data_IF_639842776207
#
_entry.id   IF_639842776207
#
_cell.length_a   1.000
_cell.length_b   1.000
_cell.length_c   1.000
_cell.angle_alpha   90.00
_cell.angle_beta   90.00
_cell.angle_gamma   90.00
#
_symmetry.space_group_name_H-M   'P 1'
#
loop_
_entity.id
_entity.type
_entity.pdbx_description
1 polymer ?
#
# COMPACT_ATOMS: atom_id res chain seq x y z
N UNK A 1 -17.23 -9.60 -4.88
CA UNK A 1 -17.84 -8.92 -3.21
C UNK A 1 -18.82 -7.51 -3.50
N UNK A 2 -20.09 -7.31 -2.97
CA UNK A 2 -20.50 -6.29 -2.72
C UNK A 2 -20.12 -4.78 -2.82
N UNK A 3 -19.22 -5.12 -1.71
CA UNK A 3 -18.60 -3.91 -1.18
C UNK A 3 -17.43 -3.66 -2.48
N UNK A 4 -17.19 -4.29 -3.34
CA UNK A 4 -16.01 -4.06 -4.10
C UNK A 4 -16.76 -3.20 -5.28
N UNK A 5 -17.92 -3.76 -5.81
CA UNK A 5 -18.39 -3.23 -6.69
C UNK A 5 -18.85 -2.20 -6.51
N UNK A 6 -19.61 -1.52 -5.16
CA UNK A 6 -19.90 -0.76 -4.88
C UNK A 6 -19.09 0.49 -4.93
N UNK A 7 -17.49 0.36 -4.47
CA UNK A 7 -16.02 1.64 -4.53
C UNK A 7 -16.26 1.48 -5.96
N UNK A 8 -15.89 0.70 -6.95
CA UNK A 8 -15.91 1.04 -8.34
C UNK A 8 -17.15 1.17 -9.25
N UNK A 9 -18.38 1.06 -8.88
CA UNK A 9 -19.38 2.23 -9.28
C UNK A 9 -19.88 3.46 -8.82
N UNK A 10 -18.98 3.96 -7.31
CA UNK A 10 -19.01 5.04 -6.86
C UNK A 10 -18.19 5.81 -7.26
N UNK A 11 -17.23 5.45 -7.38
CA UNK A 11 -15.70 6.43 -7.64
C UNK A 11 -15.96 6.21 -8.95
N UNK A 12 -15.26 7.88 -9.29
CA UNK A 12 -15.54 8.26 -10.77
C UNK A 12 -13.90 8.68 -11.34
N UNK A 13 -13.94 8.74 -12.76
CA UNK A 13 -12.72 9.17 -13.01
C UNK A 13 -13.77 10.39 -14.47
N UNK A 14 -13.32 11.26 -14.63
CA UNK A 14 -14.00 12.54 -15.49
C UNK A 14 -15.30 12.32 -15.43
N UNK A 15 -16.19 12.12 -14.27
CA UNK A 15 -17.91 12.22 -14.27
C UNK A 15 -18.45 10.45 -14.39
N UNK A 16 -16.89 9.53 -14.91
CA UNK A 16 -17.74 8.23 -15.03
C UNK A 16 -17.42 7.82 -14.42
N UNK A 17 -18.06 6.07 -13.79
CA UNK A 17 -17.95 5.56 -13.03
C UNK A 17 -16.58 4.64 -13.30
N UNK A 18 -15.62 4.14 -12.36
CA UNK A 18 -14.49 3.37 -12.78
C UNK A 18 -14.41 1.97 -13.34
N UNK A 19 -15.99 1.18 -12.80
CA UNK A 19 -16.31 0.16 -14.06
C UNK A 19 -16.52 0.06 -15.10
N UNK A 20 -16.50 1.46 -15.71
CA UNK A 20 -17.04 1.79 -17.01
C UNK A 20 -15.28 1.47 -17.83
N UNK A 21 -14.48 1.74 -16.82
CA UNK A 21 -13.11 1.47 -17.58
C UNK A 21 -12.08 0.36 -17.11
N UNK A 22 -12.53 -0.40 -16.17
CA UNK A 22 -11.74 -1.39 -15.22
C UNK A 22 -12.50 -2.15 -14.77
N UNK A 23 -11.92 -3.79 -14.97
CA UNK A 23 -12.47 -5.08 -14.03
C UNK A 23 -11.37 -5.16 -13.21
N UNK A 24 -12.25 -5.43 -11.98
CA UNK A 24 -11.00 -5.55 -10.58
C UNK A 24 -10.48 -6.97 -11.13
N UNK A 25 -9.64 -7.03 -10.26
CA UNK A 25 -8.62 -7.98 -10.11
C UNK A 25 -8.25 -8.29 -8.93
N UNK A 26 -7.21 -7.66 -8.02
CA UNK A 26 -7.52 -8.06 -6.69
C UNK A 26 -7.39 -6.50 -6.09
N UNK A 27 -7.29 -6.98 -4.49
CA UNK A 27 -7.36 -5.32 -3.97
C UNK A 27 -6.79 -5.93 -2.54
N UNK A 28 -7.04 -4.60 -1.38
CA UNK A 28 -6.55 -5.19 -0.14
C UNK A 28 -6.22 -3.61 0.72
N UNK A 29 -5.78 -3.71 1.76
CA UNK A 29 -5.33 -2.61 2.55
C UNK A 29 -4.03 -2.30 2.47
N UNK A 30 -3.55 -0.81 3.06
CA UNK A 30 -2.10 -0.13 3.15
C UNK A 30 -2.21 -0.43 4.85
N UNK A 31 -0.64 -1.58 5.64
CA UNK A 31 -0.85 -1.20 7.00
C UNK A 31 1.07 -1.33 7.50
N UNK A 32 0.92 -2.00 8.51
CA UNK A 32 2.77 -1.98 8.85
C UNK A 32 2.81 -3.51 9.37
N UNK A 33 3.56 -4.41 8.85
CA UNK A 33 4.44 -5.12 8.80
C UNK A 33 5.12 -5.21 10.25
N UNK A 34 5.42 -5.92 11.11
CA UNK A 34 6.18 -5.52 12.71
C UNK A 34 6.51 -6.85 13.05
N UNK A 35 7.65 -6.76 13.47
CA UNK A 35 7.75 -7.99 14.70
C UNK A 35 7.41 -7.67 16.18
N UNK A 36 6.55 -8.51 16.79
CA UNK A 36 5.99 -8.52 17.47
C UNK A 36 6.97 -8.61 18.72
N UNK A 37 7.90 -9.27 18.85
CA UNK A 37 8.46 -9.06 20.04
C UNK A 37 8.93 -8.06 20.62
N UNK A 38 9.48 -7.15 19.58
CA UNK A 38 9.94 -5.76 19.60
C UNK A 38 9.14 -4.52 19.52
N UNK A 39 8.15 -4.62 18.84
CA UNK A 39 7.12 -3.65 18.91
C UNK A 39 5.52 -4.20 18.85
N UNK A 40 5.25 -3.55 19.81
CA UNK A 40 3.68 -3.99 20.68
C UNK A 40 2.32 -3.61 19.32
N UNK A 41 1.60 -4.13 19.19
CA UNK A 41 0.48 -4.06 18.13
C UNK A 41 0.15 -2.61 18.66
N UNK A 42 -0.08 -1.86 19.50
CA UNK A 42 -0.79 -0.47 19.71
C UNK A 42 0.05 0.30 18.96
N UNK A 43 1.86 0.52 19.23
CA UNK A 43 2.76 1.14 18.44
C UNK A 43 2.49 0.93 16.78
N UNK A 44 2.46 -0.44 16.60
CA UNK A 44 2.23 -0.65 15.06
C UNK A 44 1.15 -0.17 14.35
N UNK A 45 -0.26 0.12 15.13
CA UNK A 45 -1.39 0.44 14.84
C UNK A 45 -1.34 2.19 14.79
N UNK A 46 -0.34 2.79 14.36
CA UNK A 46 -0.31 4.24 13.95
C UNK A 46 0.75 4.28 12.91
N UNK A 47 0.37 5.11 12.09
CA UNK A 47 1.20 5.68 11.27
C UNK A 47 2.41 6.71 11.78
N UNK A 48 2.30 6.59 13.04
CA UNK A 48 3.16 7.79 13.33
C UNK A 48 4.57 6.87 13.80
N UNK A 49 4.41 5.95 13.74
CA UNK A 49 5.56 4.44 14.57
C UNK A 49 6.64 4.88 12.91
N UNK A 50 6.22 5.54 11.73
CA UNK A 50 7.39 5.58 10.50
C UNK A 50 8.31 6.79 10.75
N UNK A 51 7.53 7.57 11.61
CA UNK A 51 8.45 8.69 11.88
C UNK A 51 9.23 8.52 13.72
N UNK A 52 8.46 8.04 14.01
CA UNK A 52 9.00 7.70 15.41
C UNK A 52 10.43 7.58 16.17
N UNK A 53 11.97 8.44 16.70
CA UNK A 53 12.85 8.29 16.90
C UNK A 53 13.19 7.13 17.06
N UNK A 54 12.55 6.06 17.90
CA UNK A 54 12.50 5.31 18.88
C UNK A 54 12.67 3.55 17.95
N UNK A 55 12.60 3.76 16.51
CA UNK A 55 12.77 2.88 15.59
C UNK A 55 13.52 3.60 14.66
N UNK A 56 14.35 5.03 15.14
CA UNK A 56 15.20 5.08 13.62
C UNK A 56 16.07 3.94 13.21
N UNK A 57 16.21 3.84 12.01
CA UNK A 57 17.05 2.89 11.07
C UNK A 57 16.52 1.79 11.15
N UNK A 58 15.03 1.39 11.30
CA UNK A 58 14.77 -0.03 12.09
C UNK A 58 13.16 0.16 11.23
N UNK A 59 12.71 0.89 10.88
CA UNK A 59 11.54 0.86 9.95
C UNK A 59 11.85 1.58 8.28
N UNK A 60 11.17 0.92 7.45
CA UNK A 60 11.32 1.18 6.11
C UNK A 60 9.82 2.29 5.71
N UNK A 61 9.85 2.42 4.42
CA UNK A 61 8.11 3.37 4.22
C UNK A 61 8.56 2.98 2.33
N UNK A 62 7.23 3.65 1.65
CA UNK A 62 7.10 3.12 0.53
C UNK A 62 7.83 4.39 -0.50
N UNK A 63 8.56 3.71 -1.01
CA UNK A 63 9.05 4.48 -2.22
C UNK A 63 8.37 4.95 -3.55
N UNK A 64 7.13 5.01 -3.05
CA UNK A 64 6.10 5.56 -4.06
C UNK A 64 4.97 7.05 -3.37
N UNK A 65 5.17 8.00 -4.49
CA UNK A 65 5.07 9.40 -3.64
C UNK A 65 3.33 9.26 -3.16
N UNK A 66 2.16 8.38 -3.32
CA UNK A 66 1.21 8.26 -3.46
C UNK A 66 0.72 7.69 -2.05
N UNK A 67 1.74 6.60 -1.77
CA UNK A 67 1.61 5.88 -0.53
C UNK A 67 2.27 6.48 0.55
N UNK A 68 3.64 6.87 0.49
CA UNK A 68 3.99 7.71 1.52
C UNK A 68 3.46 9.09 1.65
N UNK A 69 2.66 9.85 0.63
CA UNK A 69 2.10 11.06 1.10
C UNK A 69 0.73 10.63 2.03
N UNK A 70 0.08 9.42 1.54
CA UNK A 70 -1.01 9.17 2.37
C UNK A 70 -0.64 8.93 3.93
N UNK A 71 0.37 7.81 4.49
CA UNK A 71 0.94 7.72 5.68
C UNK A 71 1.19 8.88 5.87
N UNK A 72 1.99 10.04 5.48
CA UNK A 72 2.33 11.55 5.82
C UNK A 72 1.03 12.10 6.64
N UNK A 73 -0.34 12.28 5.80
CA UNK A 73 -1.63 12.74 5.62
C UNK A 73 -2.18 12.13 6.99
N UNK A 74 -2.01 10.77 7.24
CA UNK A 74 -2.05 9.88 8.50
C UNK A 74 -1.98 10.51 9.86
N UNK A 75 -0.30 11.05 9.57
CA UNK A 75 0.55 11.22 10.70
C UNK A 75 -0.53 13.17 10.91
N UNK A 76 -0.19 13.53 9.80
CA UNK A 76 -0.68 14.78 9.98
C UNK A 76 -2.24 14.84 10.65
N UNK A 77 -2.63 14.42 10.44
CA UNK A 77 -4.38 14.25 11.09
C UNK A 77 -4.79 13.31 11.99
N UNK A 78 -3.62 12.74 12.71
CA UNK A 78 -3.72 11.67 13.91
C UNK A 78 -4.62 12.09 15.15
N UNK A 79 -4.01 13.62 15.63
CA UNK A 79 -5.18 13.84 16.81
C UNK A 79 -6.61 13.86 16.59
N UNK A 80 -6.79 14.58 15.58
CA UNK A 80 -8.16 15.07 14.62
C UNK A 80 -8.71 13.54 14.38
N UNK A 81 -8.61 12.61 13.93
CA UNK A 81 -8.86 11.23 13.19
C UNK A 81 -9.22 10.50 14.57
N UNK A 82 -8.88 10.34 15.89
CA UNK A 82 -8.91 9.29 16.75
C UNK A 82 -9.73 10.42 17.82
N UNK A 83 -10.08 11.61 17.66
CA UNK A 83 -10.86 12.18 18.58
C UNK A 83 -12.55 11.33 18.56
N UNK A 84 -12.83 11.18 20.04
CA UNK A 84 -14.31 10.60 20.41
C UNK A 84 -15.60 10.70 19.19
N UNK A 85 -15.58 12.20 18.71
CA UNK A 85 -16.56 13.33 17.96
C UNK A 85 -16.58 12.59 17.02
N UNK A 86 -15.11 12.13 16.02
CA UNK A 86 -14.95 11.86 14.88
C UNK A 86 -15.21 10.83 14.59
N UNK A 87 -14.37 9.50 15.64
CA UNK A 87 -14.79 8.36 15.19
C UNK A 87 -16.79 7.76 15.50
N UNK A 88 -17.47 8.63 16.69
CA UNK A 88 -18.99 8.65 16.69
C UNK A 88 -20.23 9.31 15.40
N UNK A 89 -18.94 10.15 14.18
CA UNK A 89 -19.59 10.65 13.45
C UNK A 89 -20.40 9.79 12.29
N UNK A 90 -21.72 10.30 11.66
CA UNK A 90 -21.67 9.12 10.94
C UNK A 90 -21.53 9.01 9.34
N UNK A 91 -20.90 10.46 9.09
CA UNK A 91 -20.11 11.30 7.76
C UNK A 91 -18.02 10.64 8.11
N UNK A 92 -17.94 9.90 8.92
CA UNK A 92 -16.65 9.60 9.40
C UNK A 92 -15.84 9.21 8.30
N UNK A 93 -16.62 8.47 7.61
CA UNK A 93 -15.85 7.75 6.10
C UNK A 93 -15.57 8.58 4.98
N UNK A 94 -16.60 9.61 4.90
CA UNK A 94 -16.50 11.00 4.02
C UNK A 94 -15.66 11.74 3.87
N UNK A 95 -15.30 12.18 5.80
CA UNK A 95 -14.47 12.82 6.45
C UNK A 95 -12.87 12.50 5.95
N UNK A 96 -12.49 10.97 6.33
CA UNK A 96 -11.55 10.75 6.16
C UNK A 96 -11.53 10.70 4.63
N UNK A 97 -11.84 10.65 3.92
CA UNK A 97 -11.77 10.23 2.59
C UNK A 97 -11.42 11.89 2.30
N UNK A 98 -12.00 12.94 2.69
CA UNK A 98 -11.51 14.14 2.20
C UNK A 98 -10.21 14.62 2.72
N UNK A 99 -9.95 14.14 4.58
CA UNK A 99 -8.40 14.58 4.94
C UNK A 99 -7.57 13.61 4.18
N UNK A 100 -7.70 12.61 3.75
CA UNK A 100 -6.40 11.80 3.05
C UNK A 100 -6.28 12.13 1.59
N UNK A 101 -7.19 13.05 0.92
CA UNK A 101 -6.94 13.23 -0.49
C UNK A 101 -6.73 14.93 -0.67
N UNK A 102 -6.46 15.75 0.27
CA UNK A 102 -6.09 17.09 0.62
C UNK A 102 -5.24 17.55 0.00
N UNK A 103 -4.82 18.16 -0.86
CA UNK A 103 -3.64 18.81 -1.48
C UNK A 103 -3.47 20.53 -1.82
N UNK A 104 -4.34 21.28 -0.79
CA UNK A 104 -3.80 22.65 -0.83
C UNK A 104 -2.41 22.56 -0.57
N UNK A 105 -1.92 23.96 -0.91
CA UNK A 105 -0.17 23.86 -0.41
C UNK A 105 -0.12 24.00 1.28
N UNK A 106 -1.02 24.14 2.02
CA UNK A 106 -0.70 24.18 3.78
C UNK A 106 -0.37 22.89 3.70
N UNK A 107 -1.38 21.91 3.73
CA UNK A 107 -1.32 20.55 3.91
C UNK A 107 -0.37 19.82 3.43
N UNK A 108 -0.12 19.89 1.84
CA UNK A 108 0.92 19.76 1.13
C UNK A 108 2.74 20.01 1.83
N UNK A 109 2.78 21.14 2.20
CA UNK A 109 4.10 21.75 3.22
C UNK A 109 3.88 21.35 4.07
N UNK A 110 2.82 20.67 5.23
CA UNK A 110 2.98 20.01 6.74
C UNK A 110 3.65 18.39 5.99
N UNK A 111 3.02 17.92 5.34
CA UNK A 111 2.93 16.89 5.05
C UNK A 111 4.52 16.30 4.26
N UNK A 112 4.91 17.43 3.65
CA UNK A 112 6.54 17.19 3.16
C UNK A 112 7.53 17.41 4.61
N UNK A 113 6.69 18.11 5.58
CA UNK A 113 7.75 17.92 6.77
C UNK A 113 7.91 16.82 7.57
N UNK A 114 6.96 16.29 7.66
CA UNK A 114 6.51 14.95 8.26
C UNK A 114 7.69 13.90 6.95
N UNK A 115 7.21 14.10 5.99
CA UNK A 115 7.69 12.87 5.18
C UNK A 115 9.43 13.58 5.43
N UNK A 116 9.79 14.47 5.43
CA UNK A 116 11.27 14.71 5.63
C UNK A 116 11.76 13.68 7.02
N UNK A 117 10.75 14.18 8.09
CA UNK A 117 11.37 13.18 9.36
C UNK A 117 10.97 11.70 9.08
N UNK A 118 10.00 11.31 8.53
CA UNK A 118 10.14 9.78 8.35
C UNK A 118 11.26 9.54 7.89
N UNK A 119 11.73 10.10 6.45
CA UNK A 119 13.25 10.07 5.75
C UNK A 119 14.59 9.54 6.70
N UNK A 120 14.49 11.03 7.48
CA UNK A 120 15.86 10.82 8.56
C UNK A 120 15.27 9.22 9.50
N UNK A 121 13.89 8.93 9.72
CA UNK A 121 13.72 7.63 10.84
C UNK A 121 14.31 6.55 9.86
N UNK A 122 13.84 6.60 8.67
CA UNK A 122 13.71 5.27 7.78
C UNK A 122 15.58 4.74 7.29
N UNK A 123 15.39 3.42 7.56
CA UNK A 123 16.26 2.74 7.06
C UNK A 123 16.44 2.57 5.47
N UNK A 124 15.29 2.51 4.99
CA UNK A 124 15.42 2.93 3.62
C UNK A 124 13.60 3.39 2.75
N UNK A 125 13.66 3.72 1.80
CA UNK A 125 12.53 3.63 1.31
C UNK A 125 12.94 2.84 -0.20
N UNK A 126 11.54 1.65 -0.01
CA UNK A 126 11.62 0.93 -0.69
C UNK A 126 10.36 0.93 -2.05
N UNK A 127 10.11 -0.32 -2.93
CA UNK A 127 9.10 -0.93 -3.41
C UNK A 127 8.74 -2.01 -2.98
N UNK A 128 10.30 -3.44 -2.96
CA UNK A 128 9.61 -4.98 -3.24
C UNK A 128 10.58 -4.89 -2.08
N UNK A 129 12.03 -4.83 -1.62
CA UNK A 129 12.96 -4.88 -0.98
C UNK A 129 12.42 -5.42 0.78
N UNK A 130 11.73 -4.67 0.91
CA UNK A 130 10.78 -4.73 2.54
C UNK A 130 10.92 -5.80 3.34
N UNK A 131 9.89 -6.44 2.50
CA UNK A 131 9.60 -7.95 2.61
C UNK A 131 11.00 -8.63 3.14
N UNK A 132 11.82 -8.81 2.01
CA UNK A 132 13.10 -9.71 2.01
C UNK A 132 14.22 -8.54 3.60
N UNK A 133 14.17 -7.78 3.91
CA UNK A 133 14.27 -7.10 5.07
C UNK A 133 13.55 -6.70 6.37
N UNK A 134 12.61 -7.17 6.38
CA UNK A 134 11.85 -7.65 7.05
C UNK A 134 11.72 -9.16 7.57
N UNK A 135 12.03 -10.26 6.66
CA UNK A 135 12.17 -12.05 6.78
C UNK A 135 13.52 -12.19 7.62
N UNK A 136 14.31 -11.31 7.44
CA UNK A 136 16.05 -11.57 7.70
C UNK A 136 16.00 -10.76 8.86
N UNK A 137 14.98 -9.61 9.86
CA UNK A 137 14.88 -9.32 10.38
C UNK A 137 15.92 -7.33 10.66
N UNK A 138 16.53 -7.41 9.39
CA UNK A 138 16.65 -6.23 9.31
C UNK A 138 16.84 -4.87 9.77
N UNK A 139 15.10 -5.24 9.83
CA UNK A 139 14.07 -4.05 9.97
C UNK A 139 13.21 -4.66 11.03
N UNK A 140 12.30 -3.85 11.47
CA UNK A 140 11.14 -3.84 12.46
C UNK A 140 10.03 -3.79 11.90
N UNK A 141 10.18 -2.86 11.29
CA UNK A 141 8.91 -2.33 11.11
C UNK A 141 8.63 -2.17 9.70
N UNK A 142 7.99 -2.32 8.71
CA UNK A 142 7.63 -2.09 7.03
C UNK A 142 6.25 -1.52 6.99
N UNK A 143 6.30 -0.44 6.14
CA UNK A 143 5.01 0.09 5.69
C UNK A 143 4.93 -1.41 4.04
N UNK A 144 3.58 -1.83 4.55
CA UNK A 144 3.03 -2.74 2.67
C UNK A 144 2.19 -2.29 2.93
N UNK A 145 1.79 -3.26 1.40
CA UNK A 145 0.33 -3.62 0.80
C UNK A 145 0.10 -4.79 1.48
N UNK A 146 -1.45 -5.30 1.98
CA UNK A 146 -1.69 -6.41 2.86
C UNK A 146 -1.23 -7.62 1.91
N UNK A 147 -1.54 -7.85 0.68
CA UNK A 147 -0.70 -8.80 -0.03
C UNK A 147 0.65 -9.19 -0.02
N UNK A 148 1.50 -8.29 0.02
CA UNK A 148 2.91 -8.26 0.38
C UNK A 148 3.35 -8.51 1.40
N UNK A 149 2.51 -8.04 2.82
CA UNK A 149 2.31 -8.64 3.90
C UNK A 149 1.89 -10.12 4.43
N UNK A 150 1.00 -11.14 3.57
CA UNK A 150 0.92 -12.00 3.63
C UNK A 150 1.66 -12.51 3.17
N UNK A 151 2.65 -12.63 1.75
CA UNK A 151 4.13 -13.12 1.00
C UNK A 151 5.16 -13.01 2.67
N UNK A 152 4.81 -11.91 3.01
CA UNK A 152 6.18 -11.60 3.81
C UNK A 152 6.25 -12.67 4.90
N UNK A 153 4.58 -12.52 5.78
CA UNK A 153 4.55 -13.25 7.17
C UNK A 153 4.50 -14.93 6.52
N UNK A 154 4.22 -15.35 5.41
CA UNK A 154 4.17 -17.00 4.87
C UNK A 154 6.52 -17.21 4.89
N UNK A 155 7.25 -16.22 4.21
CA UNK A 155 8.08 -16.56 4.36
C UNK A 155 8.74 -16.86 5.81
N UNK A 156 8.78 -15.60 6.38
CA UNK A 156 9.15 -15.10 7.69
C UNK A 156 8.88 -16.49 8.36
N UNK A 157 7.38 -17.20 8.24
CA UNK A 157 6.91 -18.94 8.86
C UNK A 157 8.08 -19.75 8.70
N UNK A 158 8.23 -19.77 7.44
CA UNK A 158 9.48 -20.68 6.88
C UNK A 158 10.46 -20.92 7.45
N UNK A 159 11.47 -19.98 7.93
CA UNK A 159 12.37 -19.45 8.76
C UNK A 159 12.28 -18.94 10.18
N UNK A 160 10.98 -19.90 10.90
CA UNK A 160 10.06 -19.82 12.12
C UNK A 160 10.76 -18.90 12.83
N UNK A 161 10.54 -17.30 12.33
CA UNK A 161 10.60 -16.22 12.45
C UNK A 161 8.81 -15.54 12.69
N UNK A 162 8.49 -15.22 13.52
CA UNK A 162 6.98 -14.10 13.65
C UNK A 162 6.94 -13.25 13.71
N UNK A 163 6.04 -12.72 12.39
CA UNK A 163 6.11 -11.24 12.09
C UNK A 163 4.79 -11.33 12.52
N UNK A 164 3.94 -10.26 12.60
CA UNK A 164 2.57 -9.55 12.62
C UNK A 164 2.35 -8.49 11.60
N UNK A 165 0.75 -8.52 11.21
CA UNK A 165 0.57 -6.67 10.26
C UNK A 165 -0.53 -6.18 11.20
N UNK A 166 -0.34 -4.82 11.11
CA UNK A 166 -1.73 -4.05 12.12
C UNK A 166 -2.03 -2.75 11.06
N UNK A 167 -3.56 -2.77 10.97
CA UNK A 167 -3.86 -1.68 9.98
C UNK A 167 -4.13 -0.78 11.14
N UNK A 168 -3.81 0.77 10.75
CA UNK A 168 -3.37 2.39 11.49
C UNK A 168 -4.97 2.41 11.81
N UNK A 169 -5.07 2.94 13.10
CA UNK A 169 -6.45 2.86 13.27
C UNK A 169 -6.80 4.58 13.36
N UNK A 170 -6.11 5.56 12.64
CA UNK A 170 -6.33 6.90 12.28
C UNK A 170 -7.50 6.63 10.67
N UNK A 171 -6.62 5.77 9.51
CA UNK A 171 -7.34 5.35 8.77
C UNK A 171 -6.27 4.36 7.46
N UNK A 172 -6.64 3.67 6.93
CA UNK A 172 -5.69 3.05 5.76
C UNK A 172 -6.77 3.29 4.20
N UNK A 173 -5.24 3.26 3.56
CA UNK A 173 -6.09 3.14 1.92
C UNK A 173 -6.60 1.62 1.43
N UNK A 174 -7.67 1.62 0.99
CA UNK A 174 -7.81 0.66 0.37
C UNK A 174 -8.09 0.98 -1.06
N UNK A 175 -7.32 0.05 -1.88
CA UNK A 175 -6.25 -0.26 -3.37
C UNK A 175 -6.92 -1.51 -4.08
N UNK A 176 -7.03 -0.96 -5.05
CA UNK A 176 -7.70 -2.00 -6.19
C UNK A 176 -6.80 -2.08 -7.43
N UNK A 177 -6.22 -3.26 -7.73
CA UNK A 177 -5.57 -3.62 -9.42
C UNK A 177 -6.83 -4.13 -9.91
N UNK A 178 -6.81 -3.49 -11.58
CA UNK A 178 -8.18 -3.86 -12.14
C UNK A 178 -7.12 -4.15 -13.89
N UNK A 179 -7.86 -5.06 -14.35
CA UNK A 179 -7.61 -4.74 -16.09
C UNK A 179 -8.59 -3.70 -16.64
N UNK A 180 -7.42 -3.20 -17.63
CA UNK A 180 -7.85 -2.13 -18.72
C UNK A 180 -7.62 -2.55 -20.31
N UNK A 181 -8.06 -2.25 -21.34
CA UNK A 181 -7.53 -1.89 -22.01
C UNK A 181 -7.61 -1.08 -22.71
N UNK A 182 -5.89 -0.35 -23.28
CA UNK A 182 -6.01 0.83 -24.01
C UNK A 182 -6.24 1.07 -25.03
N UNK A 183 -7.22 1.93 -25.31
CA UNK A 183 -7.47 2.09 -26.73
C UNK A 183 -6.49 1.82 -27.47
N UNK A 184 -5.33 2.45 -27.38
CA UNK A 184 -4.52 2.57 -29.09
C UNK A 184 -3.99 1.20 -28.94
N UNK A 185 -4.04 0.71 -28.02
CA UNK A 185 -3.74 -0.85 -27.68
C UNK A 185 -4.24 -1.76 -28.69
N UNK A 186 -6.08 -1.72 -28.18
CA UNK A 186 -6.79 -2.33 -28.86
C UNK A 186 -6.98 -2.09 -30.30
N UNK A 187 -7.25 -0.37 -30.77
CA UNK A 187 -7.44 -0.09 -31.71
C UNK A 187 -8.84 -0.21 -32.29
N UNK A 188 -8.70 -0.56 -33.97
CA UNK A 188 -9.95 -0.91 -34.16
C UNK A 188 -10.22 -2.54 -34.42
N UNK A 189 -9.01 -3.11 -33.99
CA UNK A 189 -9.42 -4.34 -34.21
C UNK A 189 -10.10 -5.38 -32.93
N UNK A 190 -11.13 -5.98 -33.66
CA UNK A 190 -12.17 -6.84 -32.97
C UNK A 190 -11.69 -8.05 -32.69
N UNK A 191 -10.54 -8.73 -33.20
CA UNK A 191 -9.84 -10.05 -32.82
C UNK A 191 -9.63 -9.89 -31.23
N UNK A 192 -8.42 -8.68 -31.03
CA UNK A 192 -7.79 -8.68 -30.36
C UNK A 192 -8.48 -7.97 -29.09
N UNK A 193 -9.33 -7.43 -29.46
CA UNK A 193 -10.61 -6.64 -27.73
C UNK A 193 -11.11 -8.05 -27.82
N UNK A 194 -11.78 -9.12 -28.71
CA UNK A 194 -12.47 -10.26 -28.03
C UNK A 194 -11.32 -10.90 -27.62
N UNK A 195 -10.03 -11.24 -27.47
CA UNK A 195 -8.85 -12.17 -27.17
C UNK A 195 -8.84 -11.41 -25.39
N UNK A 196 -8.86 -10.26 -25.38
CA UNK A 196 -8.45 -9.49 -24.29
C UNK A 196 -9.33 -9.98 -23.35
N UNK A 197 -11.00 -9.88 -23.84
CA UNK A 197 -12.50 -10.04 -22.99
C UNK A 197 -12.15 -11.64 -22.66
N UNK A 198 -12.23 -12.48 -23.27
CA UNK A 198 -11.61 -13.73 -23.29
C UNK A 198 -10.61 -13.75 -22.35
N UNK A 199 -9.58 -13.76 -22.01
CA UNK A 199 -8.51 -13.52 -20.87
C UNK A 199 -8.96 -12.93 -19.91
N UNK A 200 -9.48 -11.58 -19.92
CA UNK A 200 -10.05 -11.20 -18.73
C UNK A 200 -10.97 -12.70 -18.15
N UNK A 201 -12.02 -12.61 -18.82
CA UNK A 201 -12.97 -13.55 -18.85
C UNK A 201 -12.66 -14.99 -18.07
N UNK A 202 -11.46 -15.39 -18.59
CA UNK A 202 -10.98 -16.71 -18.03
C UNK A 202 -10.14 -16.48 -16.80
N UNK A 203 -9.60 -15.39 -16.59
CA UNK A 203 -8.67 -15.29 -15.11
C UNK A 203 -9.92 -14.70 -13.93
N UNK A 204 -10.56 -14.88 -14.39
CA UNK A 204 -11.89 -13.86 -13.21
C UNK A 204 -12.69 -15.06 -12.90
N UNK A 205 -12.93 -16.61 -13.31
CA UNK A 205 -13.44 -17.66 -13.17
C UNK A 205 -13.28 -18.11 -11.58
N UNK A 206 -13.50 -18.82 -10.61
CA UNK A 206 -13.45 -18.58 -9.79
C UNK A 206 -12.31 -19.78 -9.08
N UNK A 207 -12.33 -21.17 -9.91
CA UNK A 207 -11.01 -21.66 -10.25
C UNK A 207 -9.38 -21.53 -10.48
N UNK A 208 -9.74 -20.52 -11.49
CA UNK A 208 -8.53 -20.05 -12.05
C UNK A 208 -8.36 -18.59 -10.59
N UNK A 209 -8.97 -17.99 -9.99
CA UNK A 209 -8.92 -16.86 -8.93
C UNK A 209 -7.95 -17.54 -8.13
N UNK A 210 -8.71 -18.67 -7.35
CA UNK A 210 -8.42 -19.25 -6.23
C UNK A 210 -6.40 -19.50 -6.88
N UNK A 211 -6.12 -19.92 -7.84
CA UNK A 211 -4.86 -20.21 -8.50
C UNK A 211 -4.14 -19.21 -8.51
N UNK A 212 -4.52 -18.09 -8.67
CA UNK A 212 -4.09 -16.68 -8.51
C UNK A 212 -3.62 -16.70 -7.35
N UNK A 213 -4.55 -16.48 -6.17
CA UNK A 213 -4.69 -16.46 -4.40
C UNK A 213 -3.58 -16.96 -4.27
N UNK A 214 -2.91 -18.25 -4.87
CA UNK A 214 -2.82 -19.18 -4.05
C UNK A 214 -1.01 -18.96 -4.52
N UNK A 215 -1.40 -18.54 -5.55
CA UNK A 215 0.34 -18.35 -5.82
C UNK A 215 1.22 -16.59 -5.86
N UNK A 216 0.63 -15.83 -5.61
CA UNK A 216 0.67 -13.95 -5.15
C UNK A 216 0.36 -13.94 -3.97
N UNK A 217 -0.64 -14.47 -3.25
CA UNK A 217 -0.81 -13.85 -2.05
C UNK A 217 -2.22 -13.10 -2.15
N UNK A 218 -2.15 -12.64 -2.92
CA UNK A 218 -3.14 -11.43 -2.47
C UNK A 218 -4.22 -11.53 -2.87
N UNK A 219 -5.35 -10.66 -2.25
CA UNK A 219 -7.28 -11.05 -2.14
C UNK A 219 -7.76 -10.82 -3.41
N UNK A 220 -8.65 -11.64 -4.07
CA UNK A 220 -9.32 -11.47 -5.22
C UNK A 220 -10.40 -10.60 -5.20
N UNK A 221 -11.03 -9.54 -6.16
CA UNK A 221 -12.03 -8.84 -5.53
C UNK A 221 -13.61 -10.04 -6.09
N UNK A 222 -13.03 -10.94 -6.54
CA UNK A 222 -14.28 -12.05 -7.06
C UNK A 222 -14.49 -12.72 -5.69
N UNK A 223 -15.87 -12.78 -5.41
CA UNK A 223 -15.90 -13.86 -4.02
C UNK A 223 -16.49 -15.19 -4.26
N UNK A 224 -16.74 -15.51 -5.66
CA UNK A 224 -17.06 -16.80 -6.26
C UNK A 224 -18.42 -16.95 -6.81
N UNK A 225 -19.33 -15.69 -6.45
CA UNK A 225 -20.93 -15.74 -6.67
C UNK A 225 -21.55 -17.10 -6.41
N UNK A 226 -22.20 -17.95 -7.10
CA UNK A 226 -22.58 -19.30 -7.28
C UNK A 226 -21.45 -20.51 -6.65
N UNK A 227 -20.17 -20.05 -6.11
CA UNK A 227 -19.01 -21.04 -6.02
C UNK A 227 -18.79 -20.47 -4.60
N UNK A 228 -18.67 -21.76 -4.20
CA UNK A 228 -18.11 -21.48 -2.64
C UNK A 228 -16.35 -21.77 -2.62
N UNK A 229 -15.81 -22.07 -3.78
CA UNK A 229 -14.30 -22.38 -3.84
C UNK A 229 -13.41 -21.24 -3.32
N UNK A 230 -13.75 -20.16 -3.28
CA UNK A 230 -12.63 -19.19 -2.89
C UNK A 230 -13.31 -19.05 -1.78
N UNK A 231 -14.35 -19.14 -0.78
CA UNK A 231 -13.99 -19.37 0.23
C UNK A 231 -13.83 -20.74 1.00
N UNK A 232 -14.13 -21.54 0.42
CA UNK A 232 -13.56 -22.72 1.14
C UNK A 232 -11.57 -22.76 0.76
N UNK A 233 -11.31 -22.32 -0.47
CA UNK A 233 -10.05 -21.78 -0.30
C UNK A 233 -9.16 -21.26 1.02
N UNK A 234 -10.08 -20.02 1.52
CA UNK A 234 -9.43 -19.28 2.54
C UNK A 234 -9.90 -20.49 3.85
N UNK A 235 -10.80 -20.78 4.16
CA UNK A 235 -10.55 -21.45 5.12
C UNK A 235 -9.80 -22.96 5.16
N UNK A 236 -9.47 -23.15 3.97
CA UNK A 236 -8.26 -24.29 3.85
C UNK A 236 -6.88 -23.73 4.22
N UNK A 237 -7.12 -22.16 3.76
CA UNK A 237 -5.64 -21.67 4.37
C UNK A 237 -5.62 -21.21 5.75
N UNK A 238 -6.20 -21.08 6.39
CA UNK A 238 -6.53 -20.07 7.64
C UNK A 238 -7.00 -21.01 8.81
N UNK A 239 -8.28 -22.02 8.07
CA UNK A 239 -8.80 -22.78 9.31
C UNK A 239 -7.77 -23.54 10.45
N UNK A 240 -8.50 -23.58 11.32
CA UNK A 240 -7.41 -24.44 12.72
C UNK A 240 -7.39 -25.87 12.31
N UNK A 241 -6.25 -26.98 12.48
CA UNK A 241 -6.28 -28.22 12.91
C UNK A 241 -7.21 -28.44 14.06
N UNK A 242 -8.12 -29.54 13.86
CA UNK A 242 -9.11 -29.98 14.57
C UNK A 242 -8.96 -30.50 15.92
N UNK A 243 -7.34 -30.39 16.49
CA UNK A 243 -7.06 -30.74 17.48
C UNK A 243 -6.36 -29.11 18.10
N UNK A 244 -6.13 -28.01 17.74
CA UNK A 244 -5.36 -27.04 18.20
C UNK A 244 -6.98 -26.29 19.21
N UNK A 245 -6.55 -25.96 20.56
CA UNK A 245 -7.39 -25.69 21.19
C UNK A 245 -7.46 -23.93 21.34
N UNK A 246 -6.26 -23.16 21.14
CA UNK A 246 -6.15 -21.80 21.01
C UNK A 246 -6.61 -20.93 19.33
N UNK A 247 -8.53 -21.35 19.31
CA UNK A 247 -9.16 -20.73 18.03
C UNK A 247 -9.92 -19.75 18.36
N UNK A 248 -10.55 -18.60 17.21
CA UNK A 248 -11.66 -17.95 17.56
C UNK A 248 -11.86 -18.11 16.04
N UNK A 249 -13.61 -17.71 16.58
CA UNK A 249 -14.75 -18.07 14.86
C UNK A 249 -13.89 -16.46 14.51
N UNK A 250 -13.73 -16.35 12.75
CA UNK A 250 -13.25 -15.11 12.37
C UNK A 250 -14.26 -14.88 11.51
N UNK A 251 -15.06 -13.74 11.28
CA UNK A 251 -16.60 -13.78 10.31
C UNK A 251 -16.26 -13.14 8.97
N UNK A 252 -16.40 -13.95 8.15
CA UNK A 252 -16.20 -13.46 6.63
C UNK A 252 -17.20 -13.24 5.08
N UNK A 253 -18.46 -13.00 6.19
CA UNK A 253 -19.56 -13.25 5.56
C UNK A 253 -20.02 -11.89 4.46
N UNK A 254 -19.32 -10.44 5.35
CA UNK A 254 -19.47 -9.37 4.80
C UNK A 254 -18.98 -9.50 3.35
N UNK A 255 -17.81 -9.94 2.93
CA UNK A 255 -16.72 -10.01 1.31
C UNK A 255 -17.46 -11.18 0.34
N UNK A 256 -18.00 -12.41 1.28
CA UNK A 256 -19.23 -13.50 0.50
C UNK A 256 -20.32 -13.34 0.19
N UNK A 257 -21.08 -12.70 0.83
CA UNK A 257 -22.36 -12.75 1.19
C UNK A 257 -23.08 -11.38 1.16
N UNK A 258 -22.45 -10.69 1.82
CA UNK A 258 -22.72 -9.50 2.24
C UNK A 258 -23.19 -9.02 3.62
N UNK A 259 -23.04 -10.04 4.56
CA UNK A 259 -23.74 -10.03 5.85
C UNK A 259 -22.97 -10.75 6.63
N UNK A 260 -22.35 -9.70 7.68
CA UNK A 260 -21.03 -10.44 8.67
C UNK A 260 -22.18 -11.17 9.58
N UNK A 261 -23.13 -11.35 9.64
CA UNK A 261 -23.90 -12.12 10.29
C UNK A 261 -24.13 -13.53 9.79
N UNK A 262 -23.54 -14.03 8.83
CA UNK A 262 -23.80 -15.52 8.16
C UNK A 262 -23.01 -16.37 8.31
N UNK A 263 -23.77 -17.18 8.98
CA UNK A 263 -22.82 -18.24 9.77
C UNK A 263 -22.20 -19.36 8.84
N UNK A 264 -22.80 -19.22 7.78
CA UNK A 264 -22.25 -20.51 6.14
C UNK A 264 -20.94 -19.70 6.33
N UNK A 265 -20.17 -18.45 6.15
CA UNK A 265 -19.27 -18.03 6.35
C UNK A 265 -18.27 -17.53 7.53
N UNK A 266 -18.06 -18.39 8.51
CA UNK A 266 -16.94 -18.62 9.46
C UNK A 266 -15.68 -19.41 9.52
N UNK A 267 -14.86 -18.78 9.58
CA UNK A 267 -13.81 -19.61 9.69
C UNK A 267 -13.25 -20.00 10.94
N UNK A 268 -13.20 -21.15 11.45
CA UNK A 268 -12.38 -21.47 12.75
C UNK A 268 -11.10 -21.33 12.58
N UNK A 269 -10.17 -20.06 13.25
CA UNK A 269 -8.75 -20.24 12.70
C UNK A 269 -8.14 -20.17 14.22
N UNK A 270 -6.67 -19.85 14.33
CA UNK A 270 -5.98 -19.68 15.06
C UNK A 270 -6.04 -18.25 15.96
N UNK A 271 -6.20 -18.38 17.07
CA UNK A 271 -6.33 -16.88 17.66
C UNK A 271 -5.05 -16.13 17.50
N UNK A 272 -4.02 -16.80 17.07
CA UNK A 272 -2.92 -15.54 15.78
C UNK A 272 -3.18 -14.86 14.92
N UNK A 273 -4.52 -15.57 14.36
CA UNK A 273 -4.73 -14.90 12.91
C UNK A 273 -5.87 -13.77 13.26
N UNK A 274 -5.60 -12.93 14.47
CA UNK A 274 -6.08 -11.86 14.58
C UNK A 274 -5.03 -10.72 14.19
N UNK A 275 -4.10 -10.83 13.83
CA UNK A 275 -3.19 -9.38 13.34
C UNK A 275 -2.36 -10.75 11.99
N UNK A 276 -2.31 -11.60 11.74
CA UNK A 276 -1.92 -12.29 10.79
C UNK A 276 -2.54 -12.02 9.37
N UNK A 277 -2.17 -13.24 8.44
CA UNK A 277 -2.48 -13.62 7.00
C UNK A 277 -4.17 -13.50 6.85
N UNK A 278 -4.94 -14.33 7.77
CA UNK A 278 -6.32 -14.07 7.51
C UNK A 278 -6.53 -12.15 7.40
N UNK A 279 -6.25 -12.17 8.79
CA UNK A 279 -6.53 -10.43 8.76
C UNK A 279 -5.91 -9.51 7.79
N UNK A 280 -4.86 -9.70 7.32
CA UNK A 280 -4.57 -9.01 6.15
C UNK A 280 -5.04 -9.15 5.05
N UNK A 281 -5.74 -10.24 4.24
CA UNK A 281 -6.36 -10.62 3.22
C UNK A 281 -7.95 -10.19 3.47
N UNK A 282 -8.75 -10.37 4.78
CA UNK A 282 -10.08 -10.67 5.36
C UNK A 282 -10.26 -9.56 6.52
N UNK A 283 -9.82 -8.34 5.99
CA UNK A 283 -9.98 -7.10 7.58
C UNK A 283 -11.60 -7.20 8.13
N UNK A 284 -11.55 -7.19 9.20
CA UNK A 284 -13.04 -7.05 9.99
C UNK A 284 -13.48 -5.73 9.15
N UNK A 285 -14.60 -5.79 9.55
CA UNK A 285 -15.83 -4.59 9.26
C UNK A 285 -15.27 -3.35 9.90
N UNK A 286 -14.67 -3.21 11.37
CA UNK A 286 -14.31 -1.59 11.88
C UNK A 286 -13.02 -1.36 11.19
N UNK A 287 -11.94 -2.42 10.00
CA UNK A 287 -10.77 -1.87 9.15
C UNK A 287 -11.68 -0.81 8.19
N UNK A 288 -12.69 -1.20 7.71
CA UNK A 288 -13.18 -1.04 6.51
C UNK A 288 -13.75 0.37 6.93
N UNK A 289 -14.41 0.80 7.44
CA UNK A 289 -15.12 2.14 8.06
C UNK A 289 -14.05 3.20 8.16
N UNK A 290 -12.69 2.50 8.34
CA UNK A 290 -11.56 3.94 8.14
C UNK A 290 -10.71 3.77 6.58
N UNK A 291 -11.44 2.49 5.52
CA UNK A 291 -10.61 2.55 4.57
C UNK A 291 -11.35 2.87 3.63
N UNK A 292 -10.43 4.26 2.96
CA UNK A 292 -10.70 5.29 2.04
C UNK A 292 -9.82 5.15 0.67
N UNK A 293 -10.06 5.48 -0.44
CA UNK A 293 -9.37 5.20 -1.79
C UNK A 293 -8.74 6.51 -2.29
N UNK A 294 -7.28 6.48 -2.38
CA UNK A 294 -6.85 7.25 -3.46
C UNK A 294 -7.11 7.63 -4.52
N UNK A 295 -7.95 9.47 -4.41
CA UNK A 295 -8.43 9.92 -4.87
C UNK A 295 -7.70 10.49 -6.49
N UNK A 296 -8.51 10.44 -7.54
CA UNK A 296 -7.83 11.06 -8.82
C UNK A 296 -6.72 12.70 -8.75
N UNK A 297 -5.66 13.14 -8.73
CA UNK A 297 -5.42 14.63 -8.51
C UNK A 297 -5.19 14.94 -9.88
N UNK A 298 -5.97 15.99 -10.24
CA UNK A 298 -5.66 16.73 -11.59
C UNK A 298 -4.27 17.10 -11.96
N UNK A 299 -4.10 17.54 -13.04
CA UNK A 299 -2.57 18.08 -13.03
C UNK A 299 -2.18 19.09 -12.29
N UNK A 300 -2.73 19.96 -11.91
CA UNK A 300 -1.74 20.88 -10.89
C UNK A 300 -1.60 20.07 -9.82
N UNK A 301 -2.35 19.66 -8.98
CA UNK A 301 -2.57 18.90 -7.72
C UNK A 301 -1.25 18.12 -8.03
N UNK A 302 -1.52 17.07 -8.64
CA UNK A 302 -0.08 16.14 -9.69
C UNK A 302 0.97 16.94 -9.02
N UNK A 303 1.25 18.04 -9.63
CA UNK A 303 2.64 18.65 -10.06
C UNK A 303 3.26 19.32 -8.96
N UNK A 304 1.94 19.60 -7.79
CA UNK A 304 2.27 19.80 -6.22
C UNK A 304 2.86 18.74 -5.94
N UNK A 305 2.33 17.72 -5.58
CA UNK A 305 2.62 16.66 -5.07
C UNK A 305 3.99 16.10 -5.46
N UNK A 306 4.29 15.84 -6.65
CA UNK A 306 5.51 15.14 -7.08
C UNK A 306 6.61 16.44 -7.13
N UNK A 307 6.35 17.95 -6.99
CA UNK A 307 7.12 18.72 -6.57
C UNK A 307 7.51 18.37 -5.01
N UNK A 308 6.56 18.19 -3.95
CA UNK A 308 7.12 17.82 -2.86
C UNK A 308 7.74 16.76 -2.64
N UNK A 309 7.41 15.53 -3.55
CA UNK A 309 7.96 14.40 -3.46
C UNK A 309 9.74 14.54 -3.74
N UNK A 310 10.00 14.93 -4.78
CA UNK A 310 11.47 16.04 -5.49
C UNK A 310 11.90 16.83 -4.00
N UNK A 311 11.49 17.29 -3.19
CA UNK A 311 11.77 17.92 -2.64
C UNK A 311 12.33 16.95 -1.35
N UNK A 312 11.85 16.01 -0.94
CA UNK A 312 11.80 15.10 -0.09
C UNK A 312 13.04 14.07 -0.19
N UNK A 313 12.94 13.32 -1.47
CA UNK A 313 13.87 12.55 -2.00
C UNK A 313 14.91 13.09 -2.81
N UNK A 314 15.37 14.20 -3.18
CA UNK A 314 16.08 14.63 -3.62
C UNK A 314 17.13 16.09 -2.41
N UNK A 315 17.88 16.68 -2.72
CA UNK A 315 18.50 17.66 -2.23
C UNK A 315 17.92 18.73 -1.68
N UNK A 316 17.25 18.99 -0.76
CA UNK A 316 16.58 20.35 -0.35
C UNK A 316 17.44 21.52 -0.54
N UNK A 317 17.75 22.52 -1.47
CA UNK A 317 18.82 23.13 -1.96
C UNK A 317 18.46 24.40 -1.09
N UNK A 318 17.08 24.87 -0.54
CA UNK A 318 17.43 25.71 0.74
C UNK A 318 17.73 25.35 1.88
N UNK A 319 18.03 23.78 2.05
CA UNK A 319 18.86 23.60 3.13
C UNK A 319 20.22 23.81 3.34
N UNK A 320 20.44 23.69 2.10
CA UNK A 320 22.61 24.11 1.59
C UNK A 320 22.86 25.10 2.76
N UNK A 321 24.03 24.56 3.30
CA UNK A 321 24.38 25.38 3.83
C UNK A 321 26.08 26.63 2.97
N UNK A 322 26.14 27.42 3.11
CA UNK A 322 27.77 28.23 2.26
C UNK A 322 28.26 27.11 1.94
N UNK A 323 28.63 26.13 3.13
CA UNK A 323 29.81 25.14 3.58
C UNK A 323 29.67 24.09 2.02
N UNK A 324 28.17 23.65 1.81
CA UNK A 324 27.64 22.59 1.25
C UNK A 324 28.13 23.62 -0.14
N UNK A 325 27.37 24.35 -0.66
CA UNK A 325 28.02 25.46 -2.18
C UNK A 325 28.86 25.14 -2.37
N UNK A 326 30.64 25.82 -1.00
CA UNK A 326 31.16 25.40 -1.29
C UNK A 326 31.56 24.41 -1.90
N UNK A 327 31.66 23.21 -1.63
CA UNK A 327 31.69 21.92 -2.01
C UNK A 327 31.25 21.31 -3.23
N UNK A 328 30.06 21.53 -3.81
CA UNK A 328 29.40 21.73 -4.96
C UNK A 328 29.97 22.49 -6.03
N UNK A 329 30.66 23.87 -5.55
CA UNK A 329 31.19 24.68 -6.54
C UNK A 329 32.72 24.08 -7.02
N UNK A 330 33.48 23.19 -6.19
CA UNK A 330 34.39 22.67 -5.79
C UNK A 330 34.55 21.38 -7.12
N UNK A 331 33.29 20.61 -6.58
CA UNK A 331 33.03 19.67 -7.46
C UNK A 331 33.06 19.43 -9.23
N UNK A 332 32.05 20.87 -9.07
CA UNK A 332 31.37 21.16 -10.74
C UNK A 332 32.69 21.73 -11.39
N UNK A 333 33.60 22.18 -10.42
CA UNK A 333 35.09 22.95 -10.95
C UNK A 333 35.57 21.62 -11.52
N UNK A 334 35.72 20.74 -10.49
CA UNK A 334 36.74 19.53 -11.25
C UNK A 334 36.16 19.00 -12.35
N UNK A 335 34.53 18.73 -12.42
CA UNK A 335 34.26 17.92 -13.27
C UNK A 335 34.63 18.87 -14.79
N UNK A 336 34.21 20.10 -14.97
CA UNK A 336 34.83 21.01 -15.67
C UNK A 336 35.98 20.74 -16.45
N UNK A 337 36.91 20.86 -15.29
CA UNK A 337 38.59 20.93 -15.58
C UNK A 337 38.45 19.39 -16.04
N UNK A 338 38.18 18.14 -15.62
CA UNK A 338 38.28 17.14 -16.34
C UNK A 338 37.89 16.95 -17.33
N UNK A 339 36.66 17.39 -17.63
CA UNK A 339 36.17 17.50 -19.35
C UNK A 339 37.12 18.82 -20.14
N UNK A 340 37.92 19.50 -20.07
CA UNK A 340 38.64 20.48 -20.86
C UNK A 340 39.98 19.63 -20.52
N UNK A 341 40.40 19.02 -19.95
CA UNK A 341 41.71 18.06 -20.42
C UNK A 341 41.36 16.79 -21.37
N UNK A 342 40.53 16.15 -20.97
CA UNK A 342 39.90 15.18 -22.20
C UNK A 342 39.54 15.79 -23.58
N UNK A 343 39.26 16.73 -23.54
CA UNK A 343 38.68 17.46 -24.61
C UNK A 343 39.96 17.86 -25.63
N UNK A 344 41.34 18.13 -24.82
CA UNK A 344 42.23 18.73 -25.03
C UNK A 344 43.45 17.65 -25.48
N UNK A 345 42.96 16.50 -24.74
CA UNK A 345 43.84 15.17 -24.89
C UNK A 345 43.53 14.38 -26.35
N UNK A 346 41.89 15.00 -26.45
CA UNK A 346 41.29 14.21 -27.81
C UNK A 346 41.75 15.20 -29.15
N UNK A 347 41.68 16.83 -28.60
CA UNK A 347 42.39 16.67 -29.86
C UNK A 347 43.96 16.82 -30.28
N UNK A 348 44.50 16.85 -28.96
CA UNK A 348 46.53 16.41 -29.25
C UNK A 348 46.44 15.60 -30.48
N UNK A 349 45.66 14.24 -29.88
CA UNK A 349 45.83 12.43 -30.40
C UNK A 349 45.19 12.67 -31.94
N UNK A 350 44.56 14.19 -32.42
CA UNK A 350 43.68 14.19 -33.95
C UNK A 350 44.81 15.00 -34.39
N UNK A 351 45.59 15.68 -34.31
CA UNK A 351 46.50 16.35 -34.81
C UNK A 351 48.22 16.02 -35.38
N UNK A 352 48.21 14.94 -34.26
CA UNK A 352 49.89 14.08 -34.36
C UNK A 352 49.74 13.20 -35.60
#
# INVERSE_FOLDING_TARGET
SDYIRNIFDTNTIQGEPWSRYAVGYMWGTTGIVYNPEEITKEEASHWSILADPKYKGQVTIKDNVRDSYFAALGILNEEELLQEDFLTADDRLERIAQKMNQTDEETVGKAEDILKQMKENAYSFESDSGKADMVTGKVLANYQWSGDAVYTLDQAEVDDYTLAYAVPEECTNVWFDGWVMLKDGIGDDTAKQQAAEAFINFISRPDNVVRNMYYIGYTSVIAGGDSDIIYAYADWCYGAEEDREDTMEYPVGFFFSGDDGDEDYIITAGSDQADRQLYAQYPPREVLERAVVMQYFDQENNQRINQMWVNVRCFDLASLTWKDWGKIAVIVAAVVLAAVICTCLIITDHVG
#
